data_IF_273945002198
#
_entry.id   IF_273945002198
#
_cell.length_a   1.000
_cell.length_b   1.000
_cell.length_c   1.000
_cell.angle_alpha   90.00
_cell.angle_beta   90.00
_cell.angle_gamma   90.00
#
_symmetry.space_group_name_H-M   'P 1'
#
loop_
_entity.id
_entity.type
_entity.pdbx_description
1 polymer ?
#
# COMPACT_ATOMS: atom_id res chain seq x y z
N UNK A 1 3.62 -23.93 -1.73
CA UNK A 1 3.52 -22.97 -1.28
C UNK A 1 4.02 -22.47 0.11
N UNK A 2 4.15 -21.08 0.30
CA UNK A 2 4.47 -20.87 1.60
C UNK A 2 3.38 -19.83 2.51
N UNK A 3 2.20 -20.74 3.15
CA UNK A 3 1.46 -19.62 3.54
C UNK A 3 2.36 -18.95 5.34
N UNK A 4 3.05 -19.36 5.80
CA UNK A 4 3.76 -18.67 6.66
C UNK A 4 5.73 -19.39 6.70
N UNK A 5 6.57 -18.98 6.86
CA UNK A 5 7.77 -18.60 7.22
C UNK A 5 8.00 -20.23 7.70
N UNK A 6 7.30 -20.52 8.24
CA UNK A 6 7.52 -22.56 8.76
C UNK A 6 7.64 -23.20 7.65
N UNK A 7 6.75 -22.90 6.24
CA UNK A 7 6.70 -23.47 5.16
C UNK A 7 8.21 -23.17 4.38
N UNK A 8 8.26 -22.12 4.36
CA UNK A 8 9.91 -21.62 4.13
C UNK A 8 11.05 -22.43 4.39
N UNK A 9 11.30 -22.04 5.93
CA UNK A 9 12.13 -22.85 6.62
C UNK A 9 12.09 -24.26 6.46
N UNK A 10 11.05 -25.23 6.60
CA UNK A 10 10.85 -26.65 6.00
C UNK A 10 11.54 -27.01 4.86
N UNK A 11 11.20 -26.31 3.51
CA UNK A 11 12.19 -26.61 2.40
C UNK A 11 13.07 -26.28 2.43
N UNK A 12 14.06 -25.09 2.85
CA UNK A 12 15.36 -24.68 2.94
C UNK A 12 16.25 -25.54 4.18
N UNK A 13 15.51 -25.76 4.99
CA UNK A 13 16.65 -26.26 6.60
C UNK A 13 15.80 -27.31 6.94
N UNK A 14 14.48 -28.14 6.60
CA UNK A 14 14.14 -29.29 6.60
C UNK A 14 13.26 -29.09 8.27
N UNK A 15 13.33 -27.62 8.90
CA UNK A 15 12.44 -27.61 10.45
C UNK A 15 10.78 -28.26 10.01
N UNK A 16 10.44 -28.94 11.30
CA UNK A 16 8.95 -29.38 11.26
C UNK A 16 8.28 -28.57 11.13
N UNK A 17 7.27 -28.09 9.98
CA UNK A 17 6.10 -26.74 9.44
C UNK A 17 5.27 -26.81 10.92
N UNK A 18 4.49 -25.87 10.62
CA UNK A 18 3.67 -25.48 11.98
C UNK A 18 4.13 -25.13 13.05
N UNK A 19 5.50 -24.39 13.43
CA UNK A 19 6.35 -24.34 14.29
C UNK A 19 6.07 -22.98 14.86
N UNK A 20 6.91 -22.19 15.88
CA UNK A 20 6.35 -20.71 16.38
C UNK A 20 7.19 -19.73 15.19
N UNK A 21 7.40 -20.02 13.90
CA UNK A 21 7.38 -19.18 12.73
C UNK A 21 6.56 -19.00 11.64
N UNK A 22 5.40 -19.60 12.40
CA UNK A 22 4.03 -19.74 11.63
C UNK A 22 3.60 -18.06 12.11
N UNK A 23 3.68 -17.93 12.95
CA UNK A 23 3.65 -16.49 13.40
C UNK A 23 3.60 -15.48 12.10
N UNK A 24 4.32 -15.61 11.30
CA UNK A 24 5.12 -14.58 10.35
C UNK A 24 4.47 -15.18 9.35
N UNK A 25 2.87 -14.80 8.80
CA UNK A 25 2.77 -14.95 7.42
C UNK A 25 3.48 -14.34 6.52
N UNK A 26 3.32 -15.15 5.22
CA UNK A 26 4.36 -14.49 4.16
C UNK A 26 3.84 -13.65 3.47
N UNK A 27 2.19 -13.64 3.23
CA UNK A 27 1.36 -12.48 2.81
C UNK A 27 2.04 -11.00 3.77
N UNK A 28 2.01 -11.00 5.27
CA UNK A 28 2.26 -10.13 6.12
C UNK A 28 3.73 -9.34 6.10
N UNK A 29 4.74 -10.24 5.60
CA UNK A 29 6.35 -10.18 5.08
C UNK A 29 6.15 -9.45 3.40
N UNK A 30 5.33 -10.06 3.17
CA UNK A 30 5.16 -8.77 1.90
C UNK A 30 4.83 -7.30 1.56
N UNK A 31 3.64 -7.48 2.64
CA UNK A 31 3.21 -6.74 3.14
C UNK A 31 4.30 -4.92 3.70
N UNK A 32 5.11 -5.84 4.43
CA UNK A 32 6.13 -4.84 5.26
C UNK A 32 7.13 -4.40 4.47
N UNK A 33 7.15 -5.18 3.26
CA UNK A 33 8.30 -4.98 1.89
C UNK A 33 7.87 -4.35 1.23
N UNK A 34 6.71 -4.64 0.79
CA UNK A 34 6.43 -3.26 -0.21
C UNK A 34 6.09 -1.94 0.51
N UNK A 35 5.87 -1.99 1.65
CA UNK A 35 5.70 -0.51 2.16
C UNK A 35 7.67 0.03 2.12
N UNK A 36 8.26 -1.04 2.60
CA UNK A 36 9.58 -0.93 2.90
C UNK A 36 10.21 0.09 1.17
N UNK A 37 9.69 -0.85 0.16
CA UNK A 37 10.08 -0.83 -1.01
C UNK A 37 9.53 0.49 -1.58
N UNK A 38 8.58 0.96 -1.60
CA UNK A 38 7.44 2.19 -2.02
C UNK A 38 8.07 3.58 -1.26
N UNK A 39 8.65 3.09 0.02
CA UNK A 39 9.23 4.58 0.89
C UNK A 39 10.50 4.76 0.09
N UNK A 40 11.40 3.71 -0.05
CA UNK A 40 12.81 3.87 -0.77
C UNK A 40 12.87 4.43 -2.36
N UNK A 41 11.81 3.85 -2.66
CA UNK A 41 11.83 4.43 -4.31
C UNK A 41 10.89 5.94 -4.29
N UNK A 42 10.34 6.25 -2.98
CA UNK A 42 10.07 7.35 -2.93
C UNK A 42 11.18 8.49 -2.49
N UNK A 43 11.71 8.19 -1.42
CA UNK A 43 12.23 8.78 -0.66
C UNK A 43 13.34 9.15 -1.97
N UNK A 44 14.36 7.94 -3.00
CA UNK A 44 15.12 9.10 -3.97
C UNK A 44 14.15 9.94 -5.30
N UNK A 45 12.84 9.50 -5.52
CA UNK A 45 12.12 10.71 -6.25
C UNK A 45 12.22 12.04 -5.43
N UNK A 46 11.99 12.33 -4.20
CA UNK A 46 11.05 13.45 -3.71
C UNK A 46 13.18 13.83 -3.52
N UNK A 47 14.09 13.25 -3.03
CA UNK A 47 15.59 13.70 -3.13
C UNK A 47 15.86 14.49 -4.33
N UNK A 48 15.36 13.91 -5.38
CA UNK A 48 15.72 14.19 -6.89
C UNK A 48 15.15 15.72 -7.12
N UNK A 49 13.14 15.61 -6.73
CA UNK A 49 12.29 16.94 -7.28
C UNK A 49 13.08 17.99 -6.43
N UNK A 50 13.73 17.81 -5.00
CA UNK A 50 14.53 18.90 -3.99
C UNK A 50 15.58 19.47 -5.06
N UNK A 51 16.52 18.42 -5.52
CA UNK A 51 17.57 18.78 -6.31
C UNK A 51 17.44 19.68 -7.25
N UNK A 52 16.00 19.06 -8.08
CA UNK A 52 15.64 20.06 -9.33
C UNK A 52 14.97 21.36 -8.75
N UNK A 53 15.24 21.62 -7.89
CA UNK A 53 14.10 23.20 -7.24
C UNK A 53 12.61 22.75 -7.24
N UNK A 54 11.96 22.13 -7.70
CA UNK A 54 10.63 21.55 -8.06
C UNK A 54 10.11 21.28 -6.66
N UNK A 55 10.51 20.91 -5.60
CA UNK A 55 9.98 20.72 -4.42
C UNK A 55 10.91 21.41 -3.32
N UNK A 56 10.14 22.58 -2.34
CA UNK A 56 11.37 22.97 -1.68
C UNK A 56 10.67 22.82 -0.23
N UNK A 57 11.50 22.86 0.59
CA UNK A 57 11.41 22.39 1.96
C UNK A 57 10.60 23.80 3.00
N UNK A 58 9.74 23.17 3.63
CA UNK A 58 8.92 24.43 4.13
C UNK A 58 9.41 24.29 6.37
N UNK A 59 9.66 25.61 6.40
CA UNK A 59 9.59 26.13 7.46
C UNK A 59 8.78 25.56 8.97
N UNK A 60 9.38 24.57 9.75
CA UNK A 60 8.20 24.19 10.93
C UNK A 60 9.01 24.38 12.19
N UNK A 61 8.52 24.76 13.74
CA UNK A 61 8.82 25.20 14.70
C UNK A 61 8.96 24.01 15.48
N UNK A 62 10.17 23.74 15.49
CA UNK A 62 10.33 22.86 16.48
C UNK A 62 11.02 22.77 17.83
N UNK A 63 10.07 22.18 18.93
CA UNK A 63 10.25 22.44 19.99
C UNK A 63 11.31 21.44 20.60
N UNK A 64 12.57 22.58 21.20
CA UNK A 64 13.58 21.41 21.77
C UNK A 64 13.80 21.84 23.33
N UNK A 65 14.04 20.48 23.74
CA UNK A 65 14.03 20.75 25.62
C UNK A 65 12.90 20.86 25.81
N UNK A 66 11.56 20.44 25.92
CA UNK A 66 10.16 20.85 26.20
C UNK A 66 9.99 19.68 27.47
N UNK A 67 9.33 19.58 28.27
CA UNK A 67 8.89 18.23 28.90
C UNK A 67 8.21 17.56 27.85
N UNK A 68 7.84 16.43 28.41
CA UNK A 68 6.85 15.70 27.66
C UNK A 68 5.44 16.03 27.59
N UNK A 69 4.59 16.52 26.58
CA UNK A 69 3.60 16.99 26.56
C UNK A 69 2.24 15.70 27.10
N UNK A 70 1.31 16.07 27.36
CA UNK A 70 0.50 15.12 27.92
C UNK A 70 -0.16 13.75 27.05
N UNK A 71 -0.03 14.78 25.98
CA UNK A 71 -0.41 14.06 24.96
C UNK A 71 0.80 12.45 23.82
N UNK A 72 1.52 13.03 24.02
CA UNK A 72 2.89 12.03 24.35
C UNK A 72 2.90 10.75 25.41
N UNK A 73 2.47 11.41 26.74
CA UNK A 73 3.06 10.33 27.63
C UNK A 73 1.58 9.29 27.29
N UNK A 74 0.07 10.03 27.33
CA UNK A 74 -0.97 9.18 27.00
C UNK A 74 -0.77 8.13 25.40
N UNK A 75 0.00 8.82 24.65
CA UNK A 75 -0.14 8.12 23.23
C UNK A 75 1.08 6.83 23.62
N UNK A 76 2.09 6.98 24.58
CA UNK A 76 2.82 5.91 24.46
C UNK A 76 2.30 5.25 25.53
N UNK A 77 1.59 5.68 26.96
CA UNK A 77 0.63 4.95 27.58
C UNK A 77 -0.12 4.10 27.07
N UNK A 78 -0.78 4.32 26.00
CA UNK A 78 -1.99 3.74 25.30
C UNK A 78 -0.99 2.37 24.06
N UNK A 79 0.18 2.77 23.92
CA UNK A 79 0.74 1.63 23.03
C UNK A 79 1.58 0.92 23.41
N UNK A 80 2.03 0.86 25.59
CA UNK A 80 1.93 0.08 26.23
C UNK A 80 0.65 -0.87 26.59
N UNK A 81 -0.19 -0.28 26.89
CA UNK A 81 -1.63 -1.20 27.12
C UNK A 81 -1.88 -1.03 26.06
N UNK A 82 -1.83 -1.32 24.67
CA UNK A 82 -2.01 -2.27 23.77
C UNK A 82 -1.45 -3.81 23.33
N UNK A 83 0.36 -3.33 23.79
CA UNK A 83 1.46 -4.75 24.09
C UNK A 83 1.03 -5.33 24.85
N UNK A 84 0.80 -4.94 26.54
CA UNK A 84 0.78 -5.35 27.25
C UNK A 84 -0.45 -6.50 27.65
N UNK A 85 -1.41 -6.29 26.66
CA UNK A 85 -3.10 -6.41 26.44
C UNK A 85 -3.01 -7.24 25.87
N UNK A 86 -2.54 -7.63 24.48
CA UNK A 86 -2.21 -8.79 23.74
C UNK A 86 -1.09 -9.52 23.51
N UNK A 87 0.30 -8.91 24.14
CA UNK A 87 1.16 -9.92 24.36
C UNK A 87 1.14 -11.45 24.94
N UNK A 88 1.21 -10.84 26.16
CA UNK A 88 0.86 -11.86 27.44
C UNK A 88 -0.48 -13.14 26.98
N UNK A 89 -1.23 -12.70 26.55
CA UNK A 89 -2.82 -13.52 25.96
C UNK A 89 -2.37 -14.10 24.77
N UNK A 90 -1.61 -13.92 23.65
CA UNK A 90 -1.27 -14.71 22.41
C UNK A 90 -0.06 -15.55 23.58
N UNK A 91 1.03 -15.13 24.44
CA UNK A 91 1.70 -16.34 24.86
C UNK A 91 0.93 -17.71 25.22
N UNK A 92 -0.04 -17.22 25.75
CA UNK A 92 -0.81 -18.28 26.60
C UNK A 92 -1.78 -18.84 25.42
N UNK A 93 -2.31 -18.60 24.30
CA UNK A 93 -3.21 -18.91 23.59
C UNK A 93 -2.62 -19.17 21.97
N UNK A 94 -1.60 -19.71 21.83
CA UNK A 94 -0.30 -19.60 21.24
C UNK A 94 -0.92 -20.43 19.95
N UNK A 95 -1.58 -21.74 19.92
CA UNK A 95 -2.33 -22.89 19.49
C UNK A 95 -3.08 -22.48 18.59
N UNK A 96 -4.33 -21.38 18.99
CA UNK A 96 -5.33 -20.37 18.46
C UNK A 96 -4.77 -19.57 17.81
N UNK A 97 -3.27 -18.53 18.06
CA UNK A 97 -3.12 -17.49 17.52
C UNK A 97 -2.58 -17.90 16.17
N UNK A 98 -1.58 -18.85 16.15
CA UNK A 98 -0.45 -19.46 15.29
C UNK A 98 -1.40 -19.73 13.72
N UNK A 99 -2.31 -20.38 13.53
CA UNK A 99 -3.32 -20.51 12.19
C UNK A 99 -3.68 -18.76 11.74
N UNK A 100 -4.49 -18.22 12.78
CA UNK A 100 -4.98 -17.00 12.78
C UNK A 100 -4.48 -15.67 13.27
N UNK A 101 -3.57 -15.06 13.11
CA UNK A 101 -3.28 -14.33 14.25
C UNK A 101 -4.20 -12.74 13.88
N UNK A 102 -4.53 -12.77 12.99
CA UNK A 102 -6.01 -11.31 12.89
C UNK A 102 -6.84 -11.70 13.59
N UNK A 103 -7.28 -12.80 13.67
CA UNK A 103 -8.60 -12.73 14.33
C UNK A 103 -8.48 -12.20 16.18
N UNK A 104 -7.36 -12.62 16.62
CA UNK A 104 -6.38 -12.36 18.01
C UNK A 104 -6.07 -10.89 18.10
N UNK A 105 -5.57 -10.48 16.83
CA UNK A 105 -4.80 -9.13 17.08
C UNK A 105 -5.84 -7.77 17.07
N UNK A 106 -6.97 -8.31 16.48
CA UNK A 106 -8.07 -7.31 16.09
C UNK A 106 -9.30 -7.42 16.67
N UNK A 107 -9.73 -8.20 17.78
CA UNK A 107 -10.77 -8.72 18.79
C UNK A 107 -10.60 -7.79 19.76
N UNK A 108 -11.40 -7.74 20.62
CA UNK A 108 -11.08 -7.92 22.33
C UNK A 108 -10.54 -8.48 23.07
N UNK A 109 -9.88 -9.36 22.79
CA UNK A 109 -9.95 -10.78 23.55
C UNK A 109 -8.24 -10.15 23.88
N UNK A 110 -7.99 -10.23 25.47
CA UNK A 110 -6.54 -9.76 26.15
C UNK A 110 -6.51 -9.85 27.66
N UNK A 111 -5.47 -9.09 28.18
CA UNK A 111 -4.75 -9.47 29.33
C UNK A 111 -4.99 -7.77 29.99
N UNK A 112 -6.18 -7.52 30.63
CA UNK A 112 -6.22 -6.35 30.91
C UNK A 112 -5.05 -6.11 32.24
N UNK A 113 -4.55 -6.59 32.93
CA UNK A 113 -3.22 -6.88 34.17
C UNK A 113 -2.43 -6.33 33.76
N UNK A 114 -2.22 -6.82 32.64
CA UNK A 114 -0.55 -6.33 31.93
C UNK A 114 -0.91 -5.03 31.21
N UNK A 115 -2.01 -5.49 30.29
CA UNK A 115 -2.36 -4.01 29.54
C UNK A 115 -2.05 -2.87 30.25
N UNK A 116 -2.84 -2.53 31.73
CA UNK A 116 -2.27 -1.63 32.73
C UNK A 116 -1.02 -1.25 33.43
N UNK A 117 -0.50 -2.46 33.57
CA UNK A 117 1.22 -2.13 34.31
C UNK A 117 1.62 -1.77 32.87
N UNK A 118 1.27 -2.68 31.72
CA UNK A 118 2.25 -1.86 30.63
C UNK A 118 1.81 -0.16 30.38
N UNK A 119 0.86 -0.20 30.12
CA UNK A 119 0.44 1.30 30.21
C UNK A 119 1.27 2.50 31.11
N UNK A 120 0.79 2.02 31.87
CA UNK A 120 1.96 2.67 33.56
C UNK A 120 3.40 2.59 33.14
N UNK A 121 4.11 1.83 32.69
CA UNK A 121 5.58 1.44 33.10
C UNK A 121 6.03 2.65 31.29
N UNK A 122 5.24 2.32 30.41
CA UNK A 122 5.19 3.00 28.92
C UNK A 122 5.29 4.72 29.28
N UNK A 123 4.35 5.56 29.73
CA UNK A 123 3.77 6.57 30.34
C UNK A 123 4.95 7.26 31.11
N UNK A 124 5.04 6.43 32.11
CA UNK A 124 6.17 6.57 33.18
C UNK A 124 7.55 6.88 32.25
N UNK A 125 8.02 5.73 31.23
CA UNK A 125 9.09 5.83 30.93
C UNK A 125 9.41 6.89 29.66
N UNK A 126 8.28 7.24 29.22
CA UNK A 126 8.29 8.73 28.27
C UNK A 126 8.45 9.81 28.90
N UNK A 127 7.73 9.84 30.25
CA UNK A 127 7.68 11.05 31.13
C UNK A 127 8.93 11.45 31.48
N UNK A 128 9.69 10.16 32.17
CA UNK A 128 10.89 10.26 32.68
C UNK A 128 12.26 10.77 31.19
N UNK A 129 12.07 9.67 30.40
CA UNK A 129 13.11 9.85 29.37
C UNK A 129 12.76 11.54 29.01
N UNK A 130 11.53 12.37 28.97
CA UNK A 130 11.65 13.63 28.82
C UNK A 130 11.94 14.35 29.33
N UNK A 131 11.70 13.96 30.68
CA UNK A 131 12.29 15.20 32.30
C UNK A 131 13.87 14.58 32.07
N UNK A 132 14.36 13.78 31.88
CA UNK A 132 15.95 13.83 31.31
C UNK A 132 16.48 14.77 30.49
N UNK A 133 15.72 14.91 29.03
CA UNK A 133 16.50 15.32 28.12
C UNK A 133 15.56 16.85 28.41
N UNK A 134 14.99 17.00 28.78
CA UNK A 134 14.68 18.87 28.89
C UNK A 134 15.28 19.37 29.62
N UNK A 135 15.54 20.65 28.66
CA UNK A 135 16.87 21.70 28.93
C UNK A 135 16.00 22.51 29.78
N UNK A 136 16.68 23.38 31.03
CA UNK A 136 16.39 24.30 31.55
C UNK A 136 16.23 25.84 31.12
N UNK A 137 16.45 25.95 29.50
CA UNK A 137 15.24 26.89 29.27
C UNK A 137 15.09 26.28 27.84
N UNK A 138 14.20 25.69 27.33
CA UNK A 138 13.53 25.09 26.01
C UNK A 138 13.23 26.36 25.46
N UNK A 139 13.77 25.70 23.86
CA UNK A 139 14.06 26.82 22.99
C UNK A 139 12.77 25.84 21.62
N UNK A 140 11.84 27.40 20.77
CA UNK A 140 11.66 26.97 19.50
C UNK A 140 12.50 27.39 18.76
N UNK A 141 12.85 26.19 17.57
CA UNK A 141 13.77 26.68 16.60
C UNK A 141 13.02 26.27 15.43
N UNK A 142 12.95 27.41 14.64
CA UNK A 142 12.83 27.35 12.70
C UNK A 142 13.42 26.40 12.78
N UNK A 143 13.20 25.34 11.65
CA UNK A 143 14.59 23.93 11.23
C UNK A 143 13.38 23.99 10.31
N UNK A 144 14.41 24.46 8.89
CA UNK A 144 13.93 23.83 7.46
C UNK A 144 13.42 22.37 7.07
N UNK A 145 12.20 21.67 7.25
CA UNK A 145 12.10 20.50 6.76
C UNK A 145 12.06 20.21 5.33
N UNK A 146 12.79 19.30 4.86
CA UNK A 146 12.67 18.89 3.59
C UNK A 146 11.55 17.33 3.02
N UNK A 147 10.76 18.10 2.06
CA UNK A 147 10.22 16.88 2.10
C UNK A 147 10.11 15.17 2.17
N UNK A 148 11.10 14.44 1.60
CA UNK A 148 11.94 13.67 2.02
C UNK A 148 12.25 12.81 3.20
N UNK A 149 12.09 14.56 4.69
CA UNK A 149 11.99 13.66 5.72
C UNK A 149 10.61 13.56 6.23
N UNK A 150 9.55 13.77 5.11
CA UNK A 150 8.24 13.08 5.56
C UNK A 150 7.31 11.85 5.06
N UNK A 151 8.31 11.37 4.36
CA UNK A 151 7.82 9.95 4.00
C UNK A 151 7.10 9.07 4.91
N UNK A 152 7.56 8.78 6.34
CA UNK A 152 7.44 8.10 7.35
C UNK A 152 5.60 8.81 7.71
N UNK A 153 5.26 10.34 8.19
CA UNK A 153 4.30 10.93 8.02
C UNK A 153 3.43 10.75 6.77
N UNK A 154 3.70 10.66 5.65
CA UNK A 154 2.92 10.04 4.37
C UNK A 154 2.48 8.82 4.26
N UNK A 155 3.61 7.52 4.70
CA UNK A 155 3.22 6.29 5.11
C UNK A 155 2.02 6.37 5.60
N UNK A 156 2.44 6.40 7.09
CA UNK A 156 1.49 6.37 8.15
C UNK A 156 0.30 6.76 7.70
N UNK A 157 0.18 8.25 7.40
CA UNK A 157 -0.93 8.61 7.57
C UNK A 157 -1.96 7.75 6.14
N UNK A 158 -1.17 7.56 5.12
CA UNK A 158 -1.80 6.33 3.64
C UNK A 158 -2.28 5.18 4.59
N UNK A 159 -1.41 4.15 5.37
CA UNK A 159 -2.18 3.45 5.77
C UNK A 159 -2.86 3.75 6.50
N UNK A 160 -2.81 4.20 7.52
CA UNK A 160 -3.96 4.50 8.32
C UNK A 160 -5.39 4.89 7.82
N UNK A 161 -5.38 5.36 6.95
CA UNK A 161 -6.47 6.36 6.45
C UNK A 161 -6.88 5.68 5.42
N UNK A 162 -5.84 4.32 4.64
CA UNK A 162 -6.30 3.43 3.71
C UNK A 162 -7.60 1.91 4.47
N UNK A 163 -6.63 1.78 5.78
CA UNK A 163 -7.29 1.01 6.58
C UNK A 163 -8.79 1.69 6.83
N UNK A 164 -8.93 2.37 7.98
CA UNK A 164 -10.38 3.12 8.04
C UNK A 164 -10.96 3.49 6.89
N UNK A 165 -10.63 3.70 5.46
CA UNK A 165 -11.45 3.52 4.18
C UNK A 165 -12.02 2.65 3.91
N UNK A 166 -11.18 1.86 3.90
CA UNK A 166 -11.81 0.00 3.49
C UNK A 166 -12.45 -0.22 4.14
N UNK A 167 -12.72 -0.34 5.66
CA UNK A 167 -13.54 -0.23 6.79
C UNK A 167 -14.56 0.80 6.26
N UNK A 168 -14.89 2.02 6.10
CA UNK A 168 -16.17 2.68 6.42
C UNK A 168 -16.52 2.53 4.97
N UNK A 169 -16.12 2.19 4.06
CA UNK A 169 -16.77 1.75 2.50
C UNK A 169 -17.46 0.38 2.70
N UNK A 170 -16.64 -0.68 2.97
CA UNK A 170 -17.24 -1.85 3.28
C UNK A 170 -18.58 -2.30 4.09
N UNK A 171 -18.60 -0.91 5.17
CA UNK A 171 -19.87 -0.96 5.47
C UNK A 171 -21.46 -0.63 4.95
N UNK A 172 -20.72 0.36 3.78
CA UNK A 172 -21.65 1.32 3.03
C UNK A 172 -22.24 0.45 2.15
N UNK A 173 -21.40 -0.68 1.09
CA UNK A 173 -21.26 -1.54 -0.11
C UNK A 173 -22.61 -2.33 0.10
N UNK A 174 -22.73 -2.64 0.76
CA UNK A 174 -24.51 -3.78 0.51
C UNK A 174 -25.04 -3.15 1.96
N UNK A 175 -26.42 -3.19 1.60
CA UNK A 175 -27.90 -3.36 2.71
C UNK A 175 -27.42 -4.30 3.50
N UNK A 176 -27.05 -5.62 3.06
CA UNK A 176 -26.69 -6.62 4.22
C UNK A 176 -25.55 -6.26 5.23
N UNK A 177 -24.74 -5.17 4.48
CA UNK A 177 -23.46 -4.48 5.91
C UNK A 177 -23.65 -3.55 6.83
N UNK A 178 -24.39 -2.83 5.71
CA UNK A 178 -25.72 -1.80 6.88
C UNK A 178 -25.89 -2.10 7.81
N UNK A 179 -27.51 -3.03 7.76
CA UNK A 179 -28.06 -3.81 8.85
C UNK A 179 -27.17 -4.61 9.95
N UNK A 180 -26.14 -5.23 9.62
CA UNK A 180 -25.13 -5.97 10.56
C UNK A 180 -24.39 -4.58 11.02
N UNK A 181 -24.13 -4.05 10.73
CA UNK A 181 -23.50 -2.42 11.45
C UNK A 181 -24.55 -1.68 12.46
N UNK A 182 -25.28 -1.93 12.24
CA UNK A 182 -26.81 -1.40 13.13
C UNK A 182 -27.07 -2.39 14.50
N UNK A 183 -27.25 -4.00 13.85
CA UNK A 183 -26.71 -4.76 15.01
C UNK A 183 -25.69 -4.36 15.86
N UNK A 184 -24.63 -4.75 15.02
CA UNK A 184 -23.57 -4.78 16.20
C UNK A 184 -21.98 -3.72 15.74
N UNK A 185 -22.33 -2.39 15.76
CA UNK A 185 -21.44 -1.15 15.16
C UNK A 185 -19.38 -1.79 15.92
N UNK A 186 -19.77 -2.47 16.75
CA UNK A 186 -18.37 -2.50 16.96
C UNK A 186 -17.55 -3.98 16.96
N UNK A 187 -18.47 -4.84 16.52
CA UNK A 187 -17.79 -6.32 15.82
C UNK A 187 -17.59 -5.65 14.12
N UNK A 188 -18.08 -5.23 13.75
CA UNK A 188 -18.52 -4.61 12.71
C UNK A 188 -17.68 -3.48 11.77
N UNK A 189 -16.94 -2.78 13.54
CA UNK A 189 -15.48 -2.04 12.67
C UNK A 189 -14.10 -2.67 13.48
N UNK A 190 -14.10 -3.59 13.88
CA UNK A 190 -12.98 -4.20 14.69
C UNK A 190 -12.86 -5.62 14.05
N UNK A 191 -13.74 -5.92 13.33
CA UNK A 191 -13.38 -7.07 12.79
C UNK A 191 -12.33 -7.15 11.31
N UNK A 192 -11.68 -8.27 11.50
CA UNK A 192 -10.75 -8.35 10.31
C UNK A 192 -10.77 -8.72 9.18
N UNK A 193 -12.36 -9.01 8.60
CA UNK A 193 -12.36 -9.39 7.45
C UNK A 193 -13.75 -8.38 6.72
N UNK A 194 -13.71 -8.17 5.04
CA UNK A 194 -14.42 -7.45 4.64
C UNK A 194 -14.11 -6.01 4.69
N UNK A 195 -12.37 -5.79 3.73
CA UNK A 195 -11.84 -4.92 3.25
C UNK A 195 -12.30 -4.52 2.14
N UNK A 196 -13.39 -2.87 1.75
CA UNK A 196 -13.70 -2.37 0.48
C UNK A 196 -12.37 -1.91 0.06
N UNK A 197 -11.23 -2.11 -0.86
CA UNK A 197 -10.17 -1.95 -1.55
C UNK A 197 -10.69 -0.10 -1.99
N UNK A 198 -11.32 -0.07 -2.84
CA UNK A 198 -11.68 1.39 -3.15
C UNK A 198 -12.01 2.47 -1.86
N UNK A 199 -12.52 2.25 -0.52
CA UNK A 199 -12.51 2.68 0.21
C UNK A 199 -11.36 3.48 1.01
N UNK A 200 -10.29 2.40 0.88
CA UNK A 200 -8.57 2.75 1.25
C UNK A 200 -8.49 3.20 0.31
N UNK A 201 -8.30 3.27 -0.93
CA UNK A 201 -7.45 3.84 -2.34
C UNK A 201 -8.33 5.46 -2.03
N UNK A 202 -9.47 5.78 -2.23
CA UNK A 202 -10.00 7.06 -2.00
C UNK A 202 -10.03 8.14 -1.00
N UNK A 203 -9.71 7.49 0.65
CA UNK A 203 -9.50 8.13 1.66
C UNK A 203 -8.33 8.28 1.90
N UNK A 204 -7.78 7.35 1.41
CA UNK A 204 -6.11 7.64 1.61
C UNK A 204 -5.31 8.66 0.60
N UNK A 205 -5.99 8.95 -0.56
CA UNK A 205 -5.62 9.85 -1.54
C UNK A 205 -6.17 10.96 -0.89
N UNK A 206 -7.05 11.53 -0.29
CA UNK A 206 -7.44 12.34 -0.03
C UNK A 206 -6.53 13.22 1.57
N UNK A 207 -6.91 11.92 2.33
CA UNK A 207 -6.18 12.59 3.13
C UNK A 207 -4.63 12.74 2.92
N UNK A 208 -3.78 11.99 2.69
CA UNK A 208 -2.37 12.10 1.95
C UNK A 208 -2.24 13.37 1.12
N UNK A 209 -3.54 13.75 -0.33
CA UNK A 209 -3.31 14.81 -0.97
C UNK A 209 -3.39 16.39 0.35
N UNK A 210 -4.24 16.57 0.93
CA UNK A 210 -4.78 17.37 2.18
C UNK A 210 -3.44 17.67 2.64
N UNK A 211 -3.29 16.59 3.16
CA UNK A 211 -1.60 16.68 4.37
C UNK A 211 -0.50 17.29 3.07
N UNK A 212 0.00 16.86 2.04
CA UNK A 212 0.95 17.52 1.01
C UNK A 212 0.38 19.36 1.03
N UNK A 213 -0.61 19.61 0.29
CA UNK A 213 -1.78 20.94 0.07
C UNK A 213 -1.03 21.65 1.43
N UNK A 214 -1.10 20.90 2.13
CA UNK A 214 -1.28 22.11 4.16
C UNK A 214 0.31 22.24 4.41
N UNK A 215 1.45 21.49 4.06
CA UNK A 215 2.85 21.03 4.47
C UNK A 215 3.05 22.12 3.55
N UNK A 216 2.35 23.17 2.23
CA UNK A 216 3.10 23.55 1.27
C UNK A 216 3.95 23.38 0.19
N UNK A 217 4.01 21.92 -0.35
CA UNK A 217 4.32 21.08 -1.32
C UNK A 217 3.29 20.88 -2.00
N UNK A 218 3.99 21.33 -3.68
CA UNK A 218 2.98 21.31 -4.72
C UNK A 218 2.54 19.91 -4.92
N UNK A 219 1.61 19.27 -4.97
CA UNK A 219 0.38 18.25 -5.26
C UNK A 219 1.44 17.65 -6.00
N UNK A 220 1.50 18.34 -7.07
CA UNK A 220 1.42 17.67 -9.01
C UNK A 220 3.08 16.78 -8.57
N UNK A 221 4.14 17.53 -8.05
CA UNK A 221 5.19 16.75 -7.85
C UNK A 221 5.51 16.04 -7.04
N UNK A 222 4.68 15.86 -5.99
CA UNK A 222 4.78 14.85 -5.15
C UNK A 222 3.76 13.69 -5.99
N UNK A 223 2.80 13.76 -6.75
CA UNK A 223 1.82 12.85 -7.41
C UNK A 223 3.27 12.14 -8.47
N UNK A 224 4.01 12.63 -9.10
CA UNK A 224 4.83 12.45 -10.21
C UNK A 224 6.34 11.33 -8.95
N UNK A 225 6.32 11.66 -8.04
CA UNK A 225 7.46 11.13 -7.13
C UNK A 225 6.63 9.79 -6.58
N UNK A 226 5.26 9.88 -6.47
CA UNK A 226 4.88 8.94 -5.27
C UNK A 226 4.63 7.26 -6.63
N UNK A 227 4.22 7.46 -8.05
CA UNK A 227 3.88 7.05 -9.32
C UNK A 227 5.14 6.20 -9.47
N UNK A 228 6.21 5.86 -9.34
CA UNK A 228 7.09 4.60 -9.63
C UNK A 228 6.93 4.17 -7.85
N UNK A 229 6.36 4.93 -6.76
CA UNK A 229 6.62 4.22 -5.84
C UNK A 229 5.32 3.37 -5.61
N UNK A 230 4.34 3.69 -6.30
CA UNK A 230 2.99 2.97 -5.72
C UNK A 230 3.25 1.87 -6.52
N UNK A 231 3.55 1.64 -7.86
CA UNK A 231 3.86 0.64 -8.70
C UNK A 231 4.88 -0.66 -8.07
N UNK A 232 5.92 -0.21 -7.52
CA UNK A 232 6.65 -0.61 -7.12
C UNK A 232 6.57 -1.20 -5.75
N UNK A 233 5.58 -0.87 -5.17
CA UNK A 233 4.80 -1.53 -3.70
C UNK A 233 3.71 -2.48 -4.56
N UNK A 234 3.32 -2.53 -5.38
CA UNK A 234 1.92 -3.34 -5.52
C UNK A 234 2.74 -4.38 -6.37
N UNK A 235 4.07 -4.20 -7.26
CA UNK A 235 4.76 -5.46 -7.62
C UNK A 235 4.98 -6.30 -6.24
N UNK A 236 5.71 -5.98 -5.31
CA UNK A 236 6.26 -6.32 -4.18
C UNK A 236 5.13 -7.13 -3.29
N UNK A 237 3.87 -6.47 -3.42
CA UNK A 237 2.46 -7.35 -2.72
C UNK A 237 1.83 -8.40 -3.45
N UNK A 238 2.25 -8.01 -4.90
CA UNK A 238 1.69 -9.30 -5.20
C UNK A 238 2.57 -10.08 -5.00
N UNK A 239 3.96 -10.52 -5.13
CA UNK A 239 4.54 -11.56 -4.73
C UNK A 239 3.96 -12.00 -3.34
N UNK A 240 3.59 -11.41 -2.38
CA UNK A 240 2.75 -11.82 -0.88
C UNK A 240 1.67 -12.85 -1.62
N UNK A 241 0.40 -12.36 -2.61
CA UNK A 241 -0.13 -13.14 -2.79
C UNK A 241 0.15 -14.45 -3.43
N UNK A 242 0.86 -13.88 -3.92
CA UNK A 242 1.69 -15.53 -5.54
C UNK A 242 2.04 -16.68 -4.24
N UNK A 243 2.66 -15.94 -3.35
CA UNK A 243 3.73 -17.06 -2.16
C UNK A 243 2.78 -17.95 -0.84
N UNK A 244 1.77 -16.99 -0.80
CA UNK A 244 1.24 -17.22 -0.06
C UNK A 244 0.18 -18.20 -0.35
N UNK A 245 -0.53 -17.64 -1.51
CA UNK A 245 -1.61 -18.69 -2.44
C UNK A 245 -3.08 -18.12 -1.93
N UNK A 246 -3.32 -17.04 -1.77
CA UNK A 246 -4.49 -16.27 -1.11
C UNK A 246 -5.69 -16.47 -1.59
N UNK A 247 -5.53 -16.81 -3.08
CA UNK A 247 -6.83 -16.71 -3.93
C UNK A 247 -6.66 -16.03 -5.08
N UNK A 248 -5.45 -14.91 -5.44
CA UNK A 248 -5.51 -14.08 -6.10
C UNK A 248 -5.40 -14.66 -7.85
N UNK A 249 -4.86 -15.96 -7.26
CA UNK A 249 -5.01 -16.67 -8.97
C UNK A 249 -5.95 -16.36 -9.76
N UNK A 250 -6.07 -17.19 -11.13
CA UNK A 250 -6.54 -17.16 -12.45
C UNK A 250 -7.70 -18.08 -12.76
N UNK A 251 -8.11 -18.16 -13.72
CA UNK A 251 -8.77 -19.03 -14.22
C UNK A 251 -8.06 -20.53 -14.75
N UNK A 252 -8.68 -21.67 -14.50
CA UNK A 252 -7.98 -22.87 -14.88
C UNK A 252 -7.34 -22.61 -16.57
N UNK A 253 -6.08 -23.22 -16.04
CA UNK A 253 -5.39 -22.78 -17.55
C UNK A 253 -5.44 -24.06 -18.38
N UNK A 254 -5.99 -23.92 -19.24
CA UNK A 254 -6.27 -25.36 -20.41
C UNK A 254 -5.24 -25.16 -21.38
N UNK A 255 -4.59 -23.79 -21.52
CA UNK A 255 -3.50 -23.68 -22.87
C UNK A 255 -2.27 -24.54 -22.54
N UNK A 256 -1.45 -24.82 -23.71
CA UNK A 256 -0.26 -26.04 -23.88
C UNK A 256 1.03 -24.97 -23.33
N UNK A 257 1.80 -25.40 -22.70
CA UNK A 257 2.84 -24.58 -22.87
C UNK A 257 3.74 -24.64 -23.98
N UNK A 258 3.48 -22.91 -24.34
CA UNK A 258 4.19 -22.64 -25.45
C UNK A 258 5.70 -23.01 -25.41
N UNK A 259 6.26 -23.53 -27.03
CA UNK A 259 7.52 -24.17 -27.28
C UNK A 259 8.66 -22.66 -26.72
N UNK A 260 8.46 -21.28 -26.71
CA UNK A 260 9.31 -20.25 -26.54
C UNK A 260 9.47 -20.25 -25.08
N UNK A 261 8.51 -21.04 -24.13
CA UNK A 261 8.39 -20.71 -22.33
C UNK A 261 9.75 -21.66 -22.20
N UNK A 262 10.29 -20.60 -21.46
CA UNK A 262 11.98 -21.07 -20.98
C UNK A 262 11.65 -21.14 -18.90
N UNK A 263 10.69 -20.43 -18.80
CA UNK A 263 10.45 -20.59 -16.80
C UNK A 263 10.06 -21.31 -16.92
N UNK A 264 9.95 -21.77 -15.50
CA UNK A 264 8.86 -23.32 -14.48
C UNK A 264 7.85 -23.40 -15.11
N UNK A 265 7.61 -24.59 -15.16
CA UNK A 265 5.84 -24.91 -15.30
C UNK A 265 5.29 -24.33 -14.70
N UNK A 266 5.75 -24.02 -12.84
CA UNK A 266 4.64 -23.31 -12.42
C UNK A 266 4.39 -21.69 -12.46
N UNK A 267 5.19 -21.46 -13.36
CA UNK A 267 5.18 -19.86 -13.64
C UNK A 267 4.08 -20.05 -15.20
N UNK A 268 3.53 -20.75 -15.73
CA UNK A 268 2.91 -21.03 -16.88
C UNK A 268 1.24 -21.73 -16.21
N UNK A 269 1.35 -23.00 -15.67
CA UNK A 269 0.30 -23.15 -14.78
C UNK A 269 0.77 -23.82 -13.27
N UNK A 270 -0.30 -23.27 -12.31
CA UNK A 270 0.07 -23.83 -10.82
C UNK A 270 -1.11 -24.13 -9.98
N UNK A 271 -1.30 -25.47 -9.44
CA UNK A 271 -2.19 -25.59 -8.28
C UNK A 271 -1.88 -25.03 -6.73
N UNK A 272 -0.75 -24.23 -7.23
CA UNK A 272 -1.12 -23.48 -5.26
C UNK A 272 -1.01 -24.83 -4.03
N UNK A 273 0.24 -25.40 -4.04
CA UNK A 273 -0.03 -26.71 -3.08
C UNK A 273 0.47 -25.61 -2.08
N UNK A 274 -0.41 -25.97 -0.56
CA UNK A 274 -0.39 -25.29 0.76
C UNK A 274 -1.26 -24.03 0.37
N UNK A 275 -2.04 -23.59 -0.24
CA UNK A 275 -2.36 -22.58 -0.18
C UNK A 275 -3.33 -22.13 1.11
N UNK A 276 -3.08 -20.67 1.58
CA UNK A 276 -3.69 -20.11 2.90
C UNK A 276 -5.42 -20.15 2.98
N UNK A 277 -5.54 -20.65 1.97
CA UNK A 277 -7.63 -20.82 1.74
C UNK A 277 -7.75 -22.22 2.16
N UNK A 278 -6.84 -22.93 2.20
CA UNK A 278 -7.33 -24.34 2.32
C UNK A 278 -8.41 -24.84 1.52
N UNK A 279 -8.21 -24.28 0.25
CA UNK A 279 -8.80 -24.68 -1.11
C UNK A 279 -8.43 -26.13 -2.00
N UNK A 280 -9.31 -26.25 -2.48
CA UNK A 280 -9.11 -27.49 -3.51
C UNK A 280 -8.97 -28.98 -2.77
N UNK A 281 -7.94 -29.93 -3.34
CA UNK A 281 -8.54 -31.36 -2.69
C UNK A 281 -7.29 -31.51 -1.77
N UNK A 282 -7.41 -32.41 -1.31
CA UNK A 282 -6.51 -32.52 0.09
C UNK A 282 -5.09 -33.21 -0.70
N UNK A 283 -3.89 -32.86 -0.13
CA UNK A 283 -2.14 -33.48 -0.55
C UNK A 283 -2.43 -34.62 0.31
N UNK A 284 -1.98 -35.87 -0.45
CA UNK A 284 -1.77 -37.16 0.17
C UNK A 284 -0.86 -37.37 0.86
N UNK A 285 -1.23 -37.90 1.82
CA UNK A 285 -0.10 -37.99 3.23
C UNK A 285 0.33 -36.66 3.78
N UNK A 286 -0.57 -35.69 3.47
CA UNK A 286 -0.24 -34.39 4.40
C UNK A 286 -1.27 -34.16 5.26
N UNK A 287 -0.21 -33.81 6.97
CA UNK A 287 -1.19 -33.60 8.06
C UNK A 287 -0.61 -32.26 9.08
N UNK A 288 -0.21 -31.79 7.79
CA UNK A 288 -0.08 -29.87 8.33
C UNK A 288 -1.14 -28.78 8.29
N UNK A 289 -1.06 -27.85 8.98
CA UNK A 289 -2.18 -26.75 8.96
C UNK A 289 -2.89 -26.61 7.71
N UNK A 290 -2.10 -26.41 6.56
CA UNK A 290 -2.37 -26.15 5.08
C UNK A 290 -2.33 -27.07 4.36
N UNK A 291 -2.97 -27.82 4.00
CA UNK A 291 -2.98 -29.82 3.31
C UNK A 291 -3.69 -29.43 2.07
N UNK A 292 -3.94 -28.35 1.34
CA UNK A 292 -4.85 -28.36 0.12
C UNK A 292 -4.48 -28.16 -1.18
N UNK A 293 -4.35 -28.01 -1.91
CA UNK A 293 -4.14 -27.32 -3.55
C UNK A 293 -5.39 -27.86 -4.28
N UNK A 294 -4.79 -26.52 -5.55
CA UNK A 294 -6.50 -26.74 -6.37
C UNK A 294 -6.24 -27.91 -7.37
N UNK A 295 -7.39 -28.51 -7.50
CA UNK A 295 -7.46 -29.62 -8.65
C UNK A 295 -6.86 -29.36 -9.76
N UNK A 296 -7.33 -28.55 -10.65
CA UNK A 296 -6.88 -27.88 -11.40
C UNK A 296 -5.80 -26.79 -11.97
N UNK A 297 -4.96 -27.10 -12.75
CA UNK A 297 -4.32 -25.52 -13.01
C UNK A 297 -4.66 -23.90 -13.25
N UNK A 298 -3.90 -23.61 -12.54
CA UNK A 298 -4.67 -22.19 -12.79
C UNK A 298 -3.48 -21.20 -13.36
N UNK A 299 -3.55 -20.35 -14.56
CA UNK A 299 -2.88 -18.85 -14.12
C UNK A 299 -2.59 -18.20 -13.15
N UNK A 300 -1.21 -18.54 -13.10
CA UNK A 300 -0.57 -17.43 -11.53
C UNK A 300 -0.85 -16.40 -11.92
N UNK A 301 -1.78 -15.49 -11.97
CA UNK A 301 -2.18 -14.39 -11.97
C UNK A 301 -1.29 -13.03 -10.95
N UNK A 302 -0.87 -13.69 -9.63
CA UNK A 302 -0.18 -12.58 -9.11
C UNK A 302 0.76 -12.49 -9.48
N UNK A 303 1.85 -13.61 -9.94
CA UNK A 303 2.96 -13.44 -10.89
C UNK A 303 3.05 -12.65 -11.68
N UNK A 304 2.21 -12.97 -12.80
CA UNK A 304 2.31 -12.12 -14.00
C UNK A 304 2.11 -10.17 -13.62
N UNK A 305 0.87 -9.76 -12.58
CA UNK A 305 0.97 -9.03 -11.99
C UNK A 305 2.15 -8.19 -11.57
N UNK A 306 3.09 -8.94 -10.86
CA UNK A 306 4.46 -8.68 -10.37
C UNK A 306 5.12 -8.20 -11.36
N UNK A 307 4.76 -9.07 -12.47
CA UNK A 307 6.29 -8.91 -13.74
C UNK A 307 5.67 -7.35 -14.31
N UNK A 308 4.36 -7.26 -14.93
CA UNK A 308 3.68 -6.41 -15.48
C UNK A 308 3.96 -5.01 -14.46
N UNK A 309 4.19 -4.79 -12.83
CA UNK A 309 4.74 -4.43 -11.97
C UNK A 309 6.00 -3.51 -12.24
N UNK A 310 6.83 -4.63 -12.64
CA UNK A 310 7.78 -4.55 -12.75
C UNK A 310 8.43 -3.79 -14.11
N UNK A 311 8.24 -4.20 -15.02
CA UNK A 311 7.78 -3.38 -16.12
C UNK A 311 7.36 -2.06 -16.19
N UNK A 312 6.26 -1.86 -15.63
CA UNK A 312 5.57 -0.15 -15.87
C UNK A 312 6.75 0.44 -14.37
N UNK A 313 7.11 0.13 -13.33
CA UNK A 313 8.05 0.70 -13.13
C UNK A 313 9.41 0.98 -13.77
N UNK A 314 9.45 -0.11 -14.32
CA UNK A 314 11.33 0.35 -15.69
C UNK A 314 10.81 1.24 -16.49
N UNK A 315 9.82 1.41 -17.15
CA UNK A 315 9.23 2.38 -18.24
C UNK A 315 9.51 3.79 -17.08
N UNK A 316 8.28 3.44 -16.50
CA UNK A 316 8.46 5.02 -15.41
C UNK A 316 9.57 5.67 -14.34
N UNK A 317 10.97 4.99 -14.29
CA UNK A 317 11.78 5.29 -13.97
C UNK A 317 12.45 5.76 -14.96
N UNK A 318 12.83 5.27 -16.19
CA UNK A 318 13.35 5.40 -17.34
C UNK A 318 13.25 6.75 -18.34
N UNK A 319 12.29 6.91 -17.94
CA UNK A 319 11.44 8.10 -18.24
C UNK A 319 11.07 9.25 -17.21
N UNK A 320 11.12 9.13 -15.95
CA UNK A 320 11.01 10.06 -15.08
C UNK A 320 12.39 11.54 -15.48
N UNK A 321 13.51 11.28 -16.09
CA UNK A 321 14.30 12.49 -15.90
C UNK A 321 13.79 12.98 -17.27
N UNK A 322 12.88 12.36 -18.29
CA UNK A 322 12.59 13.21 -19.55
C UNK A 322 11.39 13.94 -19.77
N UNK A 323 10.49 13.25 -18.68
CA UNK A 323 9.32 13.98 -18.44
C UNK A 323 9.24 15.25 -17.40
N UNK A 324 9.52 16.88 -18.15
CA UNK A 324 9.79 17.79 -17.48
C UNK A 324 8.24 18.74 -16.97
N UNK A 325 6.99 17.81 -17.81
CA UNK A 325 5.61 18.63 -17.04
C UNK A 325 5.71 17.74 -16.29
N UNK A 326 4.84 18.25 -15.09
CA UNK A 326 4.69 17.87 -13.78
C UNK A 326 3.13 17.38 -13.81
N UNK A 327 3.23 16.41 -13.06
CA UNK A 327 2.08 15.24 -13.44
C UNK A 327 2.20 14.47 -14.43
N UNK A 328 3.08 14.53 -15.47
CA UNK A 328 3.04 13.76 -16.79
C UNK A 328 3.31 12.20 -16.69
N UNK A 329 4.51 11.86 -15.36
CA UNK A 329 4.06 10.53 -14.93
C UNK A 329 3.32 10.18 -13.85
N UNK A 330 2.75 11.01 -13.56
CA UNK A 330 1.57 10.54 -12.52
C UNK A 330 0.33 9.25 -13.37
N UNK A 331 0.15 10.19 -15.06
CA UNK A 331 -1.04 10.42 -15.51
C UNK A 331 -0.66 8.99 -16.17
N UNK A 332 1.12 8.99 -16.62
CA UNK A 332 1.28 7.70 -17.39
C UNK A 332 1.31 6.46 -16.63
N UNK A 333 1.63 6.52 -15.11
CA UNK A 333 0.99 5.67 -14.12
C UNK A 333 -0.50 4.98 -14.15
N UNK A 334 -0.94 6.30 -14.11
CA UNK A 334 -2.43 5.46 -13.88
C UNK A 334 -2.74 4.83 -15.47
N UNK A 335 -2.32 5.15 -16.72
CA UNK A 335 -2.87 4.70 -17.91
C UNK A 335 -2.04 3.45 -17.51
N UNK A 336 -0.58 3.20 -17.74
CA UNK A 336 -0.58 2.19 -17.82
C UNK A 336 -0.47 0.80 -16.52
N UNK A 337 -1.25 1.50 -15.21
CA UNK A 337 -1.79 0.49 -14.44
C UNK A 337 -3.31 0.32 -14.78
N UNK A 338 -3.80 1.40 -15.03
CA UNK A 338 -5.03 0.76 -16.35
C UNK A 338 -5.12 -0.37 -17.24
N UNK A 339 -3.83 -0.24 -17.61
CA UNK A 339 -3.98 -1.15 -18.72
C UNK A 339 -3.55 -3.03 -18.60
N UNK A 340 -2.81 -2.79 -17.60
CA UNK A 340 -2.27 -3.83 -16.89
C UNK A 340 -3.58 -5.08 -16.45
N UNK A 341 -4.06 -3.83 -15.59
CA UNK A 341 -5.22 -4.37 -14.90
C UNK A 341 -6.34 -5.36 -15.76
N UNK A 342 -6.72 -4.25 -16.70
CA UNK A 342 -7.23 -4.47 -18.03
C UNK A 342 -7.61 -6.27 -18.46
N UNK A 343 -5.96 -6.17 -18.40
CA UNK A 343 -5.20 -7.54 -19.07
C UNK A 343 -5.61 -8.55 -18.52
N UNK A 344 -4.84 -8.58 -16.94
CA UNK A 344 -4.66 -9.32 -16.04
C UNK A 344 -6.73 -9.65 -15.51
N UNK A 345 -7.26 -9.03 -15.50
CA UNK A 345 -8.76 -9.13 -15.16
C UNK A 345 -9.45 -10.37 -16.34
N UNK A 346 -9.02 -10.61 -17.19
CA UNK A 346 -9.58 -11.45 -18.62
C UNK A 346 -8.77 -12.87 -17.97
N UNK A 347 -8.36 -12.76 -17.20
CA UNK A 347 -7.57 -13.80 -17.02
C UNK A 347 -7.67 -14.48 -15.59
N UNK A 348 -8.96 -13.93 -14.39
CA UNK A 348 -8.94 -13.87 -13.13
C UNK A 348 -10.38 -14.31 -13.12
N UNK A 349 -10.84 -14.90 -11.84
CA UNK A 349 -11.99 -15.34 -11.65
C UNK A 349 -13.25 -14.73 -10.86
N UNK A 350 -13.39 -13.28 -11.37
CA UNK A 350 -13.84 -12.60 -11.04
C UNK A 350 -15.54 -12.57 -11.92
N UNK A 351 -16.65 -11.81 -10.89
CA UNK A 351 -18.09 -12.13 -11.93
C UNK A 351 -18.61 -10.90 -12.58
N UNK A 352 -18.71 -11.28 -13.82
CA UNK A 352 -19.20 -9.83 -14.74
C UNK A 352 -20.47 -9.24 -13.47
N UNK A 353 -20.68 -8.06 -13.95
CA UNK A 353 -21.30 -7.20 -13.69
C UNK A 353 -21.81 -6.23 -14.99
N UNK A 354 -23.24 -6.07 -15.02
CA UNK A 354 -23.91 -5.65 -16.15
C UNK A 354 -24.35 -4.24 -15.81
N UNK A 355 -23.53 -3.18 -16.30
CA UNK A 355 -23.53 -1.88 -16.24
C UNK A 355 -24.04 -1.33 -17.49
N UNK A 356 -25.38 -0.37 -17.57
CA UNK A 356 -25.60 -0.09 -19.03
C UNK A 356 -25.53 -0.86 -19.86
N UNK A 357 -25.96 -2.41 -19.98
CA UNK A 357 -26.14 -3.34 -20.51
C UNK A 357 -24.87 -3.81 -21.60
N UNK A 358 -23.97 -3.55 -20.63
CA UNK A 358 -22.62 -3.71 -21.04
C UNK A 358 -21.69 -5.17 -19.73
N UNK A 359 -21.38 -6.34 -20.07
CA UNK A 359 -21.08 -7.00 -19.70
C UNK A 359 -19.49 -7.04 -19.17
N UNK A 360 -18.44 -6.40 -18.24
CA UNK A 360 -17.91 -6.61 -17.71
C UNK A 360 -17.48 -6.72 -15.88
N UNK A 361 -16.62 -7.04 -15.53
CA UNK A 361 -16.23 -7.04 -14.32
C UNK A 361 -16.03 -5.38 -14.07
N UNK A 362 -16.50 -5.20 -12.62
CA UNK A 362 -16.25 -3.69 -11.89
C UNK A 362 -14.48 -3.28 -11.82
N UNK A 363 -13.43 -4.31 -11.53
CA UNK A 363 -12.55 -3.99 -11.88
C UNK A 363 -11.73 -3.32 -13.61
N UNK A 364 -12.42 -4.15 -14.53
CA UNK A 364 -12.42 -4.07 -15.85
C UNK A 364 -13.25 -2.24 -15.88
N UNK A 365 -14.23 -2.28 -15.51
CA UNK A 365 -14.72 -1.02 -15.79
C UNK A 365 -13.84 0.29 -14.98
N UNK A 366 -13.09 0.26 -14.18
CA UNK A 366 -12.11 1.03 -13.57
C UNK A 366 -11.18 0.88 -13.80
N UNK A 367 -10.48 0.28 -14.75
CA UNK A 367 -9.28 -0.14 -15.26
C UNK A 367 -9.46 0.77 -16.96
N UNK A 368 -10.98 0.46 -17.70
CA UNK A 368 -11.20 1.27 -18.44
C UNK A 368 -11.40 3.23 -18.16
N UNK A 369 -11.76 3.17 -16.70
CA UNK A 369 -12.10 4.87 -16.26
C UNK A 369 -10.32 5.37 -16.43
N UNK A 370 -9.36 4.41 -15.41
CA UNK A 370 -7.84 5.05 -15.72
C UNK A 370 -7.14 5.24 -16.79
N UNK A 371 -7.36 4.23 -17.77
CA UNK A 371 -6.94 4.33 -19.10
C UNK A 371 -7.26 5.52 -19.69
N UNK A 372 -8.65 6.21 -19.39
CA UNK A 372 -9.23 7.33 -20.00
C UNK A 372 -9.06 8.90 -18.82
N UNK A 373 -8.41 8.37 -17.62
CA UNK A 373 -8.22 9.68 -17.06
C UNK A 373 -6.77 9.50 -17.26
N UNK A 374 -6.13 8.19 -17.67
CA UNK A 374 -4.37 8.41 -18.25
C UNK A 374 -4.45 9.52 -19.46
N UNK A 375 -4.85 8.89 -20.14
CA UNK A 375 -4.98 9.56 -21.52
C UNK A 375 -4.90 11.53 -21.56
N UNK A 376 -6.38 11.80 -20.88
CA UNK A 376 -7.30 12.92 -20.95
C UNK A 376 -5.81 13.88 -20.18
N UNK A 377 -6.08 13.06 -18.95
CA UNK A 377 -4.39 14.05 -18.17
C UNK A 377 -3.28 14.37 -18.87
N UNK A 378 -2.59 13.53 -19.89
CA UNK A 378 -1.67 13.44 -20.25
C UNK A 378 -2.03 14.43 -21.69
N UNK A 379 -2.96 14.46 -22.34
CA UNK A 379 -3.00 14.88 -23.37
C UNK A 379 -3.19 16.51 -22.97
N UNK A 380 -4.26 16.82 -21.94
CA UNK A 380 -4.55 18.37 -21.15
C UNK A 380 -3.31 18.73 -20.99
N UNK A 381 -2.45 18.22 -20.46
CA UNK A 381 -0.75 18.94 -19.59
C UNK A 381 0.22 19.03 -20.87
N UNK A 382 0.00 18.02 -22.26
CA UNK A 382 0.54 18.64 -23.13
C UNK A 382 0.69 19.63 -23.89
N UNK A 383 -0.82 19.86 -23.90
CA UNK A 383 -1.67 21.24 -24.70
C UNK A 383 -1.32 22.45 -23.85
N UNK A 384 -1.87 22.38 -22.34
CA UNK A 384 -1.43 23.68 -21.50
C UNK A 384 0.06 23.82 -21.78
N UNK A 385 0.76 22.91 -22.10
CA UNK A 385 2.40 22.89 -22.29
C UNK A 385 2.90 23.80 -23.52
N UNK A 386 2.46 23.49 -24.52
CA UNK A 386 2.26 24.55 -25.80
C UNK A 386 1.47 25.85 -25.94
N UNK A 387 0.41 26.02 -25.53
CA UNK A 387 0.00 27.30 -24.97
C UNK A 387 0.84 28.01 -24.14
N UNK A 388 1.61 27.70 -23.68
CA UNK A 388 2.27 28.46 -22.64
C UNK A 388 3.38 28.65 -23.31
N UNK A 389 4.44 27.96 -24.25
CA UNK A 389 5.23 28.62 -25.00
C UNK A 389 4.50 29.45 -26.01
N UNK A 390 3.57 28.88 -26.62
CA UNK A 390 3.29 30.03 -28.14
C UNK A 390 2.95 31.65 -27.40
N UNK A 391 2.03 31.87 -26.12
CA UNK A 391 1.86 33.19 -25.34
C UNK A 391 3.61 33.91 -25.09
N UNK A 392 4.30 32.61 -24.53
CA UNK A 392 5.63 33.38 -24.09
C UNK A 392 6.47 33.84 -25.37
N UNK A 393 6.88 33.09 -26.67
CA UNK A 393 6.88 33.44 -28.01
C UNK A 393 6.13 35.21 -28.36
N UNK A 394 4.54 34.73 -28.28
CA UNK A 394 4.69 36.35 -28.64
C UNK A 394 4.76 37.28 -27.95
N UNK A 395 4.79 36.96 -26.40
CA UNK A 395 4.70 38.33 -25.64
C UNK A 395 6.26 38.73 -25.92
N UNK A 396 7.87 38.03 -26.51
CA UNK A 396 8.42 37.95 -26.17
C UNK A 396 9.19 39.06 -27.56
N UNK A 397 8.16 38.32 -29.16
CA UNK A 397 7.84 39.13 -30.03
C UNK A 397 7.12 40.36 -29.92
N UNK A 398 6.19 41.01 -28.97
CA UNK A 398 5.97 41.75 -29.20
C UNK A 398 6.51 42.72 -28.42
N UNK A 399 7.02 42.39 -27.25
CA UNK A 399 7.96 43.31 -26.26
C UNK A 399 9.78 43.64 -27.04
N UNK A 400 9.75 42.83 -28.22
CA UNK A 400 11.05 43.36 -29.14
C UNK A 400 10.64 44.72 -30.30
N UNK A 401 9.01 44.13 -30.78
CA UNK A 401 8.90 45.24 -31.54
C UNK A 401 8.51 46.58 -30.93
N UNK A 402 8.01 46.25 -30.09
CA UNK A 402 8.10 47.61 -28.94
C UNK A 402 9.49 48.36 -28.68
N UNK A 403 10.24 47.77 -28.55
CA UNK A 403 12.15 48.58 -28.19
C UNK A 403 12.20 48.81 -30.08
N UNK A 404 11.97 47.94 -30.83
CA UNK A 404 12.38 48.41 -32.12
C UNK A 404 11.35 49.93 -32.73
N UNK A 405 10.47 49.91 -32.47
CA UNK A 405 9.67 51.42 -32.33
C UNK A 405 9.89 52.48 -31.47
N UNK A 406 10.61 52.31 -30.47
CA UNK A 406 11.08 53.18 -29.84
C UNK A 406 12.36 53.94 -29.90
N UNK A 407 12.93 53.43 -31.25
CA UNK A 407 14.36 53.98 -31.23
C UNK A 407 13.72 54.96 -33.02
#
# INVERSE_FOLDING_TARGET
MYPDLSYLFHDLLGTAPDNWLSVLKTFGVFLILAFIASAYVLNLELKRKEKEGLLQGFTEKERIGFPATWQEIATNALFGFIIGFKLPYIAQHFEEFRPDPASIILSGKGTWLWGIVAAAGFGFFKYWDAKKRALAKPLIKEVKVMPHHRIGDITILAAISGIIGARLFSIIESEENIKAFIKDPLDQLLSGSGLAIYGGLILAFITVYWYIYRKGMKPIHVMDAVAPALIMGYGVGRLGCQFSGDGDWGIVNTAPTPGWWFLPDWAWAYTYPHNVLNDGVQIEGCVWDYCRQLGEAVYPTPLYETFFSLVIFTILWALRKRFKVAGMLFFLYVLLNGIERFFIEKIRTNPDINILGMKATQAEYVAGLLIMIGIVGMVYLWMKKNQNIENYVETRLIASLRNFLCF
#
